data_IF_888542558699
#
_entry.id   IF_888542558699
#
_cell.length_a   1.000
_cell.length_b   1.000
_cell.length_c   1.000
_cell.angle_alpha   90.00
_cell.angle_beta   90.00
_cell.angle_gamma   90.00
#
_symmetry.space_group_name_H-M   'P 1'
#
loop_
_entity.id
_entity.type
_entity.pdbx_description
1 polymer ?
#
# COMPACT_ATOMS: atom_id res chain seq x y z
N UNK A 1 -13.69 -4.71 -19.91
CA UNK A 1 -11.74 -4.21 -20.18
C UNK A 1 -12.20 -3.60 -19.11
N UNK A 2 -11.15 -4.00 -18.01
CA UNK A 2 -11.06 -3.23 -16.79
C UNK A 2 -10.19 -1.80 -16.73
N UNK A 3 -11.11 -0.61 -16.32
CA UNK A 3 -10.50 0.77 -16.01
C UNK A 3 -8.65 0.58 -15.63
N UNK A 4 -8.46 -0.44 -15.74
CA UNK A 4 -6.38 -0.85 -15.20
C UNK A 4 -6.11 -1.02 -17.00
N UNK A 5 -7.00 -0.95 -17.62
CA UNK A 5 -5.77 -1.19 -18.67
C UNK A 5 -5.76 0.28 -19.93
N UNK A 6 -6.91 1.33 -19.17
CA UNK A 6 -7.17 2.41 -19.79
C UNK A 6 -5.77 2.88 -19.07
N UNK A 7 -5.65 3.40 -17.78
CA UNK A 7 -4.69 3.79 -17.45
C UNK A 7 -3.38 3.48 -17.41
N UNK A 8 -2.94 2.15 -18.09
CA UNK A 8 -1.77 1.82 -18.64
C UNK A 8 -1.16 2.47 -19.85
N UNK A 9 -2.56 3.08 -20.41
CA UNK A 9 -2.15 3.56 -21.83
C UNK A 9 -1.93 5.40 -21.74
N UNK A 10 -1.77 6.01 -20.57
CA UNK A 10 -1.66 7.27 -20.30
C UNK A 10 -0.19 7.28 -19.43
N UNK A 11 0.20 6.17 -18.54
CA UNK A 11 1.50 6.77 -18.10
C UNK A 11 2.39 6.46 -18.58
N UNK A 12 2.68 7.19 -20.07
CA UNK A 12 3.39 7.15 -21.06
C UNK A 12 4.76 8.62 -20.61
N UNK A 13 5.54 7.81 -19.85
CA UNK A 13 6.95 8.32 -20.05
C UNK A 13 7.05 9.40 -18.85
N UNK A 14 7.08 9.22 -17.39
CA UNK A 14 7.40 10.49 -16.13
C UNK A 14 8.29 11.73 -16.95
N UNK A 15 8.89 11.21 -17.72
CA UNK A 15 10.07 12.16 -18.57
C UNK A 15 9.83 13.49 -19.97
N UNK A 16 8.89 12.63 -20.53
CA UNK A 16 8.14 13.44 -21.65
C UNK A 16 6.56 13.84 -21.80
N UNK A 17 6.17 13.22 -21.01
CA UNK A 17 4.83 13.63 -20.65
C UNK A 17 4.18 13.91 -19.29
N UNK A 18 5.44 14.53 -18.40
CA UNK A 18 4.59 15.59 -17.42
C UNK A 18 3.92 16.67 -18.27
N UNK A 19 2.22 16.19 -17.45
CA UNK A 19 1.61 17.68 -17.68
C UNK A 19 1.28 17.50 -16.66
N UNK A 20 1.18 18.45 -15.33
CA UNK A 20 0.97 18.45 -14.15
C UNK A 20 -0.78 19.11 -14.59
N UNK A 21 -0.58 17.95 -14.74
CA UNK A 21 -3.04 17.54 -14.71
C UNK A 21 -3.47 17.04 -13.46
N UNK A 22 -4.46 17.07 -13.34
CA UNK A 22 -5.05 17.04 -12.38
C UNK A 22 -5.00 15.14 -11.40
N UNK A 23 -4.58 14.40 -12.65
CA UNK A 23 -4.34 12.88 -12.47
C UNK A 23 -2.86 12.68 -12.15
N UNK A 24 -1.88 13.61 -12.06
CA UNK A 24 -0.72 13.07 -11.76
C UNK A 24 -0.66 13.99 -9.96
N UNK A 25 -0.37 13.14 -9.38
CA UNK A 25 0.12 13.10 -7.93
C UNK A 25 1.41 12.29 -7.58
N UNK A 26 1.85 11.83 -8.57
CA UNK A 26 2.47 10.72 -8.30
C UNK A 26 3.01 10.27 -9.40
N UNK A 27 4.67 9.75 -9.84
CA UNK A 27 5.20 8.80 -10.89
C UNK A 27 4.52 7.33 -10.98
N UNK A 28 3.69 7.29 -9.93
CA UNK A 28 2.98 5.66 -9.94
C UNK A 28 1.39 6.30 -9.90
N UNK A 29 0.46 5.66 -10.93
CA UNK A 29 -0.62 5.49 -11.28
C UNK A 29 -1.53 5.03 -10.05
N UNK A 30 -2.88 5.40 -9.55
CA UNK A 30 -3.43 4.88 -8.76
C UNK A 30 -4.27 3.63 -9.24
N UNK A 31 -3.98 2.45 -8.63
CA UNK A 31 -5.16 1.72 -9.02
C UNK A 31 -6.29 1.69 -8.60
N UNK A 32 -7.51 1.41 -9.12
CA UNK A 32 -8.71 1.17 -8.67
C UNK A 32 -9.10 -0.20 -9.08
N UNK A 33 -9.58 -1.32 -8.02
CA UNK A 33 -10.00 -2.44 -8.16
C UNK A 33 -11.37 -2.61 -7.94
N UNK A 34 -12.07 -3.04 -8.86
CA UNK A 34 -13.54 -3.14 -8.25
C UNK A 34 -13.89 -4.69 -7.78
N UNK A 35 -14.12 -5.06 -6.63
CA UNK A 35 -14.38 -6.64 -6.45
C UNK A 35 -15.89 -6.66 -6.14
N UNK A 36 -16.31 -7.88 -6.75
CA UNK A 36 -17.89 -8.47 -6.33
C UNK A 36 -17.44 -9.82 -5.93
N UNK A 37 -17.86 -9.16 -4.12
CA UNK A 37 -18.23 -10.54 -3.33
C UNK A 37 -19.36 -10.65 -2.95
N UNK A 38 -19.61 -12.12 -3.07
CA UNK A 38 -21.03 -12.79 -2.53
C UNK A 38 -21.00 -13.10 -1.27
N UNK A 39 -21.86 -12.15 -0.30
CA UNK A 39 -21.75 -12.02 0.89
C UNK A 39 -22.84 -13.78 1.62
N UNK A 40 -22.50 -13.98 2.58
CA UNK A 40 -23.26 -15.48 3.34
C UNK A 40 -24.74 -15.06 3.14
N UNK A 41 -25.34 -14.19 2.92
CA UNK A 41 -26.70 -13.97 2.61
C UNK A 41 -27.45 -13.73 1.59
N UNK A 42 -26.44 -14.01 0.57
CA UNK A 42 -26.87 -14.02 -1.05
C UNK A 42 -26.94 -12.81 -2.01
N UNK A 43 -26.90 -11.93 -1.12
CA UNK A 43 -26.53 -9.94 -1.87
C UNK A 43 -25.38 -10.11 -2.21
N UNK A 44 -24.88 -9.63 -3.22
CA UNK A 44 -23.94 -8.69 -4.11
C UNK A 44 -23.75 -7.12 -3.60
N UNK A 45 -22.54 -7.11 -2.71
CA UNK A 45 -21.80 -5.85 -2.55
C UNK A 45 -20.91 -5.27 -3.72
N UNK A 46 -20.93 -4.04 -3.57
CA UNK A 46 -20.18 -3.50 -4.63
C UNK A 46 -18.66 -2.85 -3.94
N UNK A 47 -17.53 -3.02 -3.76
CA UNK A 47 -16.29 -2.38 -3.17
C UNK A 47 -15.30 -1.87 -3.98
N UNK A 48 -15.42 -0.97 -4.08
CA UNK A 48 -14.41 0.57 -4.79
C UNK A 48 -13.34 0.51 -4.09
N UNK A 49 -12.31 -0.37 -4.43
CA UNK A 49 -10.98 -0.51 -3.01
C UNK A 49 -9.51 1.33 -4.20
N UNK A 50 -9.75 1.97 -3.70
CA UNK A 50 -8.94 3.29 -3.92
C UNK A 50 -7.89 2.99 -3.63
N UNK A 51 -6.51 2.65 -4.99
CA UNK A 51 -5.20 2.82 -3.85
C UNK A 51 -3.95 3.61 -4.93
N UNK A 52 -2.81 3.75 -3.88
CA UNK A 52 -1.65 4.58 -4.86
C UNK A 52 -0.25 4.07 -3.84
N UNK A 53 0.89 4.21 -4.26
CA UNK A 53 1.75 4.06 -3.65
C UNK A 53 3.03 4.93 -4.06
N UNK A 54 3.95 4.67 -3.67
CA UNK A 54 4.84 5.77 -3.54
C UNK A 54 4.89 7.46 -3.57
N UNK A 55 3.60 7.60 -2.78
CA UNK A 55 3.41 9.05 -2.61
C UNK A 55 4.83 9.99 -2.16
N UNK A 56 5.91 9.34 -1.51
CA UNK A 56 7.03 10.83 -0.91
C UNK A 56 6.58 11.82 -0.73
N UNK A 57 5.40 12.30 0.32
CA UNK A 57 5.55 13.39 0.84
C UNK A 57 4.78 14.56 -0.79
N UNK A 58 4.65 14.21 -1.56
CA UNK A 58 4.75 14.76 -2.73
C UNK A 58 3.37 16.09 -2.14
N UNK A 59 3.58 16.06 -1.72
CA UNK A 59 2.65 17.73 -1.23
C UNK A 59 3.10 19.29 -1.83
N UNK A 60 1.83 19.59 -2.41
CA UNK A 60 2.41 21.62 -2.57
C UNK A 60 1.07 21.58 -3.56
N UNK A 61 1.18 23.17 -3.69
CA UNK A 61 -0.22 24.00 -4.19
C UNK A 61 -0.43 23.23 -5.62
N UNK A 62 0.18 22.78 -6.43
CA UNK A 62 -0.17 22.28 -7.59
C UNK A 62 0.01 20.49 -7.67
N UNK A 63 -0.26 19.97 -6.62
CA UNK A 63 -0.36 18.61 -6.41
C UNK A 63 -1.27 17.86 -5.22
N UNK A 64 -1.12 18.49 -3.98
CA UNK A 64 -2.26 18.41 -2.92
C UNK A 64 -3.91 18.22 -3.23
N UNK A 65 -4.25 19.36 -4.04
CA UNK A 65 -5.53 19.75 -4.16
C UNK A 65 -6.00 19.07 -5.64
N UNK A 66 -5.48 18.63 -6.51
CA UNK A 66 -5.74 17.56 -7.47
C UNK A 66 -5.88 16.25 -6.98
N UNK A 67 -4.62 16.15 -6.59
CA UNK A 67 -4.97 14.60 -5.94
C UNK A 67 -6.13 14.30 -4.74
N UNK A 68 -6.25 15.13 -4.05
CA UNK A 68 -7.48 15.27 -3.40
C UNK A 68 -8.94 15.38 -3.65
N UNK A 69 -8.83 16.08 -4.77
CA UNK A 69 -9.93 15.94 -6.04
C UNK A 69 -9.94 14.58 -6.66
N UNK A 70 -9.60 14.03 -7.10
CA UNK A 70 -9.22 12.55 -7.69
C UNK A 70 -9.86 12.10 -6.54
N UNK A 71 -9.29 11.44 -5.37
CA UNK A 71 -10.22 10.64 -4.79
C UNK A 71 -11.18 10.64 -4.48
N UNK A 72 -11.51 12.20 -3.99
CA UNK A 72 -13.06 12.37 -3.77
C UNK A 72 -14.13 12.57 -5.02
N UNK A 73 -13.38 12.38 -6.06
CA UNK A 73 -14.43 12.36 -7.22
C UNK A 73 -14.96 10.85 -7.67
N UNK A 74 -13.52 10.31 -7.07
CA UNK A 74 -13.51 9.19 -7.28
C UNK A 74 -14.98 7.93 -6.28
N UNK A 75 -14.68 8.50 -4.80
CA UNK A 75 -15.08 8.41 -3.92
C UNK A 75 -16.78 8.68 -3.67
N UNK A 76 -17.00 9.89 -4.33
CA UNK A 76 -18.55 10.29 -4.83
C UNK A 76 -19.36 9.21 -5.99
N UNK A 77 -18.28 8.28 -6.77
CA UNK A 77 -19.05 7.21 -7.87
C UNK A 77 -19.48 6.30 -6.47
N UNK A 78 -18.83 5.71 -5.24
CA UNK A 78 -19.36 5.07 -4.65
C UNK A 78 -19.23 5.63 -2.89
N UNK A 79 -20.03 5.79 -2.88
CA UNK A 79 -19.75 7.06 -1.53
C UNK A 79 -20.07 6.28 0.16
N UNK A 80 -20.61 4.82 0.03
CA UNK A 80 -20.78 3.74 0.84
C UNK A 80 -19.69 2.62 0.85
N UNK A 81 -18.94 2.61 0.06
CA UNK A 81 -18.27 1.21 -0.16
C UNK A 81 -17.11 1.55 -0.80
N UNK A 82 -16.21 2.96 -0.79
CA UNK A 82 -15.32 3.41 -1.17
C UNK A 82 -14.19 2.95 -0.09
N UNK A 83 -12.69 2.53 0.23
CA UNK A 83 -12.07 2.16 0.88
C UNK A 83 -10.54 2.97 0.26
N UNK A 84 -9.66 3.84 1.03
CA UNK A 84 -8.65 4.46 0.34
C UNK A 84 -7.64 3.81 0.93
N UNK A 85 -6.58 3.26 0.70
CA UNK A 85 -5.97 2.17 0.85
C UNK A 85 -4.12 2.55 0.52
N UNK A 86 -3.14 2.25 0.52
CA UNK A 86 -1.54 2.91 -0.35
C UNK A 86 -0.72 1.60 0.12
N UNK A 87 0.03 1.38 -0.73
CA UNK A 87 1.17 0.26 -0.99
C UNK A 87 2.81 0.51 -0.12
N UNK A 88 2.69 1.67 0.51
CA UNK A 88 3.49 2.01 1.17
C UNK A 88 4.61 3.07 0.60
N UNK A 89 5.58 3.76 1.00
CA UNK A 89 6.24 4.69 0.50
C UNK A 89 5.49 6.00 0.75
N UNK A 90 4.31 6.00 1.49
CA UNK A 90 3.50 7.31 1.67
C UNK A 90 4.68 8.76 2.50
N UNK A 91 5.83 8.44 2.86
CA UNK A 91 7.07 9.63 3.62
C UNK A 91 7.81 9.05 3.42
N UNK A 92 9.10 9.89 3.72
CA UNK A 92 10.56 9.94 3.24
C UNK A 92 10.74 9.74 1.84
N UNK A 93 12.18 10.35 1.47
CA UNK A 93 12.53 10.83 -0.01
C UNK A 93 11.63 11.69 -0.18
N UNK A 94 11.04 12.75 1.02
CA UNK A 94 9.93 13.80 0.20
C UNK A 94 10.26 14.65 -0.30
N UNK A 95 9.72 15.48 -0.48
CA UNK A 95 9.93 16.85 -1.37
C UNK A 95 10.06 17.52 0.26
N UNK A 96 10.97 18.91 -0.02
CA UNK A 96 11.67 19.85 0.89
C UNK A 96 10.16 20.33 1.61
N UNK A 97 9.17 20.59 1.21
CA UNK A 97 7.99 21.11 1.77
C UNK A 97 7.05 20.22 3.35
N UNK A 98 7.49 18.89 2.91
CA UNK A 98 7.16 17.80 3.82
C UNK A 98 8.24 17.19 4.43
N UNK A 99 9.83 16.80 3.99
CA UNK A 99 11.01 16.81 4.96
C UNK A 99 10.95 17.77 5.86
N UNK A 100 11.16 18.93 5.56
CA UNK A 100 11.46 20.08 6.40
C UNK A 100 10.89 19.86 7.47
N UNK A 101 9.75 19.46 7.82
CA UNK A 101 9.02 19.11 8.50
C UNK A 101 8.65 17.81 9.29
N UNK A 102 9.77 16.53 8.97
CA UNK A 102 9.84 15.57 9.20
C UNK A 102 8.11 14.54 8.95
N UNK A 103 7.99 14.66 7.38
CA UNK A 103 6.45 15.10 6.78
C UNK A 103 5.41 14.88 7.59
N UNK A 104 5.15 15.50 8.29
CA UNK A 104 4.36 16.41 9.34
C UNK A 104 3.11 16.78 8.40
N UNK A 105 3.64 17.31 7.27
CA UNK A 105 2.23 17.88 6.65
C UNK A 105 1.59 16.29 5.23
N UNK A 106 2.58 15.81 5.11
CA UNK A 106 2.15 15.13 4.61
C UNK A 106 1.22 13.38 5.22
N UNK A 107 1.39 13.27 6.59
CA UNK A 107 0.84 12.80 7.34
C UNK A 107 -0.81 13.38 7.51
N UNK A 108 -0.73 14.75 7.78
CA UNK A 108 -1.87 15.50 7.88
C UNK A 108 -2.73 15.36 6.25
N UNK A 109 -2.40 15.66 5.65
CA UNK A 109 -3.08 15.20 4.31
C UNK A 109 -3.79 14.00 3.90
N UNK A 110 -2.78 13.16 4.26
CA UNK A 110 -3.38 11.31 4.38
C UNK A 110 -4.20 11.54 5.20
N UNK A 111 -4.63 11.87 6.56
CA UNK A 111 -5.21 12.08 7.68
C UNK A 111 -6.55 12.87 6.88
N UNK A 112 -6.69 13.73 6.46
CA UNK A 112 -7.68 14.77 5.78
C UNK A 112 -8.66 13.86 4.76
N UNK A 113 -7.99 13.22 3.97
CA UNK A 113 -8.03 12.06 2.77
C UNK A 113 -8.50 11.03 3.38
N UNK A 114 -8.66 10.77 4.72
CA UNK A 114 -9.21 9.44 4.81
C UNK A 114 -8.62 7.91 4.90
N UNK A 115 -7.04 7.95 4.35
CA UNK A 115 -6.19 7.16 4.41
C UNK A 115 -7.03 5.63 5.77
N UNK A 116 -6.89 4.45 5.44
CA UNK A 116 -7.54 3.60 6.46
C UNK A 116 -6.29 2.50 6.64
N UNK A 117 -5.64 2.09 5.81
CA UNK A 117 -4.32 1.19 5.62
C UNK A 117 -3.39 1.36 4.63
N UNK A 118 -2.44 1.18 5.55
CA UNK A 118 -0.75 1.45 3.97
C UNK A 118 0.02 -0.02 4.49
N UNK A 119 0.54 -0.67 3.25
CA UNK A 119 1.96 -1.23 3.87
C UNK A 119 2.76 -0.03 4.23
N UNK A 120 3.56 -0.51 5.39
CA UNK A 120 5.29 0.14 5.26
C UNK A 120 6.09 -0.25 4.04
N UNK A 121 6.37 0.78 3.15
CA UNK A 121 7.61 0.64 2.17
C UNK A 121 8.84 0.74 3.01
N UNK A 122 9.59 0.87 2.11
CA UNK A 122 11.16 0.74 2.86
C UNK A 122 11.70 2.60 3.64
N UNK A 123 11.04 3.35 2.54
CA UNK A 123 10.93 4.79 3.37
C UNK A 123 10.45 5.45 4.42
N UNK A 124 9.87 4.60 4.87
CA UNK A 124 8.52 4.23 5.92
C UNK A 124 10.04 4.31 7.50
N UNK A 125 11.34 3.46 7.13
CA UNK A 125 12.05 3.43 7.80
C UNK A 125 13.67 4.31 7.36
N UNK A 126 13.45 5.63 6.90
CA UNK A 126 14.33 6.48 6.60
C UNK A 126 14.67 7.09 8.12
N UNK A 127 14.13 7.22 8.85
CA UNK A 127 14.46 7.51 10.01
C UNK A 127 14.74 6.53 11.27
N UNK A 128 14.12 5.66 10.78
CA UNK A 128 14.13 4.47 11.90
C UNK A 128 13.12 3.82 12.61
N UNK A 129 13.01 2.53 13.12
CA UNK A 129 12.22 1.64 13.18
C UNK A 129 10.76 2.36 14.37
N UNK A 130 12.00 3.46 15.35
CA UNK A 130 11.54 3.78 16.35
C UNK A 130 10.90 5.04 16.23
N UNK A 131 11.49 6.11 15.28
CA UNK A 131 10.65 6.75 14.73
C UNK A 131 9.05 6.94 14.06
N UNK A 132 9.35 5.95 13.13
CA UNK A 132 7.82 5.22 12.47
C UNK A 132 7.37 4.80 13.66
N UNK A 133 7.57 3.61 14.57
CA UNK A 133 6.67 3.56 15.35
C UNK A 133 6.14 4.59 16.72
N UNK A 134 7.09 5.24 17.03
CA UNK A 134 6.90 6.51 18.47
C UNK A 134 6.05 7.65 17.72
N UNK A 135 6.56 8.58 16.39
CA UNK A 135 6.18 9.49 16.45
C UNK A 135 5.25 9.53 14.93
N UNK A 136 5.62 8.59 14.01
CA UNK A 136 4.63 8.37 12.68
C UNK A 136 3.64 7.92 12.97
N UNK A 137 3.31 6.84 13.41
CA UNK A 137 2.54 5.93 14.22
C UNK A 137 1.49 6.22 15.32
N UNK A 138 2.31 7.02 16.20
CA UNK A 138 2.20 6.83 18.16
C UNK A 138 1.94 6.29 18.62
N UNK A 139 1.19 6.74 19.63
CA UNK A 139 1.03 5.57 20.70
C UNK A 139 -0.71 5.61 21.15
N UNK A 140 -1.44 4.55 21.76
CA UNK A 140 -2.59 4.64 22.04
C UNK A 140 -2.94 5.58 22.61
N UNK A 141 -4.00 6.55 21.96
CA UNK A 141 -4.54 7.28 22.73
C UNK A 141 -3.76 8.97 22.07
N UNK A 142 -2.76 8.64 20.95
CA UNK A 142 -1.88 9.84 20.22
C UNK A 142 -1.90 9.09 19.45
N UNK A 143 -2.60 8.84 18.39
CA UNK A 143 -1.98 8.31 16.92
C UNK A 143 -1.70 9.71 15.99
N UNK A 144 -0.66 9.97 15.32
CA UNK A 144 -0.15 10.54 14.41
C UNK A 144 -0.93 10.14 13.19
N UNK A 145 -0.10 9.04 12.55
CA UNK A 145 -1.35 8.79 11.48
C UNK A 145 -2.31 7.61 11.72
N UNK A 146 -3.53 8.46 11.42
CA UNK A 146 -4.84 7.65 11.67
C UNK A 146 -5.01 6.56 10.83
N UNK A 147 -4.46 6.19 9.76
CA UNK A 147 -4.61 5.07 9.40
C UNK A 147 -3.37 3.57 9.94
N UNK A 148 -4.37 2.57 10.00
CA UNK A 148 -3.14 1.40 10.32
C UNK A 148 -2.00 1.42 9.09
N UNK A 149 -1.13 1.23 9.60
CA UNK A 149 0.82 0.88 9.05
C UNK A 149 0.70 -0.82 9.37
N UNK A 150 1.15 -0.81 8.14
CA UNK A 150 1.03 -2.63 7.72
C UNK A 150 2.16 -3.08 7.61
N UNK A 151 2.74 -4.26 8.21
CA UNK A 151 4.11 -5.04 8.05
C UNK A 151 4.02 -6.35 8.34
N UNK A 152 3.32 -7.15 8.08
CA UNK A 152 3.00 -8.56 8.44
C UNK A 152 4.45 -9.57 7.87
N UNK A 153 5.43 -8.80 7.24
CA UNK A 153 6.91 -9.74 6.94
C UNK A 153 7.92 -8.63 8.71
N UNK A 154 7.37 -7.93 8.47
CA UNK A 154 8.34 -6.97 9.57
C UNK A 154 8.71 -7.72 11.02
N UNK A 155 9.50 -8.20 11.50
CA UNK A 155 9.72 -9.35 12.83
C UNK A 155 10.50 -8.26 13.63
N UNK A 156 10.35 -8.79 14.92
CA UNK A 156 11.77 -8.41 15.66
C UNK A 156 12.84 -9.80 15.80
N UNK A 157 13.95 -9.20 15.71
CA UNK A 157 14.71 -9.86 15.23
C UNK A 157 15.45 -10.64 15.98
N UNK A 158 15.34 -11.76 15.65
CA UNK A 158 15.84 -13.42 15.79
C UNK A 158 14.78 -13.94 16.45
N UNK A 159 13.21 -13.66 16.50
CA UNK A 159 12.12 -14.19 17.20
C UNK A 159 11.14 -14.86 16.41
N UNK A 160 11.04 -14.26 15.40
CA UNK A 160 9.85 -14.37 14.41
C UNK A 160 8.47 -13.94 14.82
N UNK A 161 8.47 -12.72 16.37
CA UNK A 161 7.74 -12.09 16.36
C UNK A 161 6.95 -10.86 15.60
N UNK A 162 5.96 -10.47 15.02
CA UNK A 162 6.06 -9.26 14.74
C UNK A 162 6.00 -7.88 14.90
N UNK A 163 6.98 -7.05 14.42
CA UNK A 163 7.28 -6.12 15.10
C UNK A 163 6.24 -4.72 14.72
N UNK A 164 5.31 -4.89 13.82
CA UNK A 164 4.30 -4.23 13.03
C UNK A 164 2.99 -4.73 13.22
N UNK A 165 2.14 -3.86 12.91
CA UNK A 165 0.59 -4.61 12.84
C UNK A 165 0.89 -5.37 11.53
N UNK A 166 -0.29 -6.68 11.43
CA UNK A 166 0.39 -7.25 10.37
C UNK A 166 -0.68 -7.14 9.16
N UNK A 167 -2.33 -6.79 9.57
CA UNK A 167 -3.45 -6.74 9.10
C UNK A 167 -4.10 -5.92 9.34
N UNK A 168 -5.04 -5.23 8.80
CA UNK A 168 -6.32 -4.51 9.38
C UNK A 168 -7.57 -4.81 8.84
N UNK A 169 -8.42 -5.29 9.48
CA UNK A 169 -10.09 -5.03 9.13
C UNK A 169 -10.67 -4.35 8.91
N UNK A 170 -11.22 -3.71 7.40
CA UNK A 170 -11.99 -2.79 7.66
C UNK A 170 -13.45 -2.70 6.87
N UNK A 171 -14.77 -2.97 7.75
CA UNK A 171 -16.00 -2.98 7.39
C UNK A 171 -16.47 -1.67 6.32
N UNK A 172 -16.65 -2.23 5.01
CA UNK A 172 -16.98 -1.46 4.10
C UNK A 172 -18.76 -1.85 3.15
N UNK A 173 -19.76 -1.40 3.49
CA UNK A 173 -20.86 -1.63 3.33
C UNK A 173 -21.38 -2.80 3.91
N UNK A 174 -20.86 -3.49 4.86
CA UNK A 174 -21.42 -4.88 5.42
C UNK A 174 -20.09 -5.60 4.97
N UNK A 175 -18.94 -5.69 4.03
CA UNK A 175 -18.12 -6.84 3.90
C UNK A 175 -16.88 -6.11 4.64
N UNK A 176 -16.19 -7.48 5.24
CA UNK A 176 -15.21 -7.29 6.22
C UNK A 176 -14.06 -7.70 5.22
N UNK A 177 -13.31 -6.56 4.46
CA UNK A 177 -12.03 -6.38 4.16
C UNK A 177 -10.36 -6.21 4.95
N UNK A 178 -9.96 -7.45 4.83
CA UNK A 178 -8.78 -7.75 5.33
C UNK A 178 -7.63 -7.32 4.56
N UNK A 179 -7.35 -6.24 5.17
CA UNK A 179 -6.08 -5.63 4.21
C UNK A 179 -4.34 -5.71 5.28
N UNK A 180 -3.71 -6.73 4.10
CA UNK A 180 -2.12 -7.16 4.53
C UNK A 180 -1.87 -6.63 3.76
N UNK A 181 -0.13 -5.71 4.89
CA UNK A 181 0.90 -5.46 4.32
C UNK A 181 1.94 -5.64 4.36
N UNK A 182 2.83 -5.90 3.31
CA UNK A 182 3.86 -6.25 3.34
C UNK A 182 5.34 -5.24 2.06
N UNK A 183 6.54 -5.51 3.11
CA UNK A 183 7.35 -4.33 2.51
C UNK A 183 8.77 -5.29 1.69
N UNK A 184 9.21 -5.19 1.06
CA UNK A 184 10.58 -5.77 0.11
C UNK A 184 11.52 -6.47 1.29
N UNK A 185 12.28 -7.14 1.22
CA UNK A 185 13.42 -7.80 1.98
C UNK A 185 14.16 -7.11 2.12
N UNK A 186 14.41 -5.89 0.80
CA UNK A 186 15.69 -5.63 0.51
C UNK A 186 15.59 -4.10 1.37
N UNK A 187 14.65 -4.32 2.10
CA UNK A 187 14.34 -2.73 2.53
C UNK A 187 15.94 -2.69 3.83
N UNK A 188 16.15 -4.31 4.51
CA UNK A 188 17.67 -4.48 5.11
C UNK A 188 19.31 -3.60 4.57
N UNK A 189 18.64 -3.58 3.12
CA UNK A 189 20.15 -2.82 2.60
C UNK A 189 19.96 -1.22 1.83
N UNK A 190 18.84 -0.84 1.59
CA UNK A 190 18.53 0.27 1.51
C UNK A 190 18.03 1.59 2.54
N UNK A 191 18.12 1.14 3.46
CA UNK A 191 17.77 1.93 5.08
C UNK A 191 19.15 1.99 5.60
N UNK A 192 19.27 2.93 6.73
CA UNK A 192 20.62 3.05 7.57
C UNK A 192 20.62 1.84 8.58
N UNK A 193 21.65 0.78 8.69
CA UNK A 193 21.28 -0.19 9.18
C UNK A 193 21.22 -0.19 10.95
N UNK A 194 21.53 1.29 11.46
CA UNK A 194 21.24 1.95 12.82
C UNK A 194 20.03 1.93 13.33
N UNK A 195 18.95 1.89 11.83
CA UNK A 195 17.87 2.55 12.46
C UNK A 195 16.54 1.30 12.76
N UNK A 196 17.77 -0.02 11.42
CA UNK A 196 16.60 -1.40 11.84
C UNK A 196 17.35 -2.18 12.54
N UNK A 197 17.67 -2.24 13.56
CA UNK A 197 19.17 -3.14 14.32
C UNK A 197 17.92 -4.22 15.32
N UNK A 198 16.97 -3.66 16.05
CA UNK A 198 16.04 -4.64 16.34
C UNK A 198 14.98 -5.72 15.48
N UNK A 199 15.20 -4.99 14.08
CA UNK A 199 14.10 -5.85 13.20
C UNK A 199 14.31 -6.02 12.10
N UNK A 200 13.87 -7.10 11.23
CA UNK A 200 14.37 -8.30 10.07
C UNK A 200 13.46 -8.01 9.37
N UNK A 201 13.38 -8.30 8.11
CA UNK A 201 12.38 -8.44 6.86
C UNK A 201 12.61 -9.76 6.73
N UNK A 202 11.36 -10.50 6.86
CA UNK A 202 10.86 -11.70 6.21
C UNK A 202 10.45 -11.70 4.87
N UNK A 203 9.87 -12.90 4.43
CA UNK A 203 9.44 -13.39 2.93
C UNK A 203 7.85 -12.70 2.95
N UNK A 204 7.86 -11.77 1.89
CA UNK A 204 6.79 -11.30 2.28
C UNK A 204 5.41 -12.42 1.47
N UNK A 205 5.64 -12.73 0.69
CA UNK A 205 4.95 -14.18 0.01
C UNK A 205 4.43 -14.83 1.19
N UNK A 206 5.40 -15.46 2.06
CA UNK A 206 5.03 -16.41 3.20
C UNK A 206 4.34 -15.64 4.14
N UNK A 207 4.41 -14.47 4.32
CA UNK A 207 3.81 -13.30 5.38
C UNK A 207 2.58 -13.31 4.97
N UNK A 208 2.32 -12.89 3.92
CA UNK A 208 1.03 -12.86 3.06
C UNK A 208 0.38 -14.02 3.33
N UNK A 209 0.28 -14.93 3.15
CA UNK A 209 -0.08 -16.47 2.66
C UNK A 209 -0.60 -17.49 4.47
N UNK A 210 0.53 -16.70 5.41
CA UNK A 210 0.27 -17.35 6.83
C UNK A 210 -1.30 -15.81 7.18
N UNK A 211 -1.19 -14.80 7.04
CA UNK A 211 -2.19 -14.06 7.17
C UNK A 211 -3.28 -14.41 6.43
N UNK A 212 -3.54 -14.46 5.51
CA UNK A 212 -4.34 -15.03 4.74
C UNK A 212 -5.21 -15.98 5.07
N UNK A 213 -4.66 -17.17 5.64
CA UNK A 213 -4.90 -18.27 6.22
C UNK A 213 -5.65 -18.17 7.33
N UNK A 214 -5.08 -17.21 8.55
CA UNK A 214 -5.70 -16.85 9.39
C UNK A 214 -6.68 -16.31 9.45
N UNK A 215 -6.94 -15.31 8.25
CA UNK A 215 -7.94 -14.37 8.31
C UNK A 215 -8.91 -15.24 7.41
N UNK A 216 -8.77 -16.62 7.49
CA UNK A 216 -10.08 -17.47 6.57
C UNK A 216 -10.19 -18.79 7.08
N UNK A 217 -9.67 -18.87 8.41
CA UNK A 217 -9.64 -19.92 9.49
C UNK A 217 -11.15 -20.89 9.71
N UNK A 218 -11.99 -19.51 9.89
CA UNK A 218 -13.23 -19.71 10.78
C UNK A 218 -13.24 -19.09 12.27
N UNK A 219 -12.05 -18.92 12.68
CA UNK A 219 -11.77 -18.56 13.88
C UNK A 219 -12.14 -17.30 14.04
N UNK A 220 -13.34 -16.61 14.06
CA UNK A 220 -13.28 -15.08 14.71
C UNK A 220 -12.40 -14.58 15.86
N UNK A 221 -11.62 -15.63 16.90
CA UNK A 221 -11.32 -14.60 17.74
C UNK A 221 -9.67 -14.35 17.67
N UNK A 222 -9.55 -14.58 16.12
CA UNK A 222 -8.08 -14.43 15.43
C UNK A 222 -8.05 -13.12 14.40
N UNK A 223 -9.42 -12.82 13.84
CA UNK A 223 -9.58 -12.18 13.03
C UNK A 223 -10.14 -12.51 11.95
N UNK A 224 -11.42 -12.28 11.02
CA UNK A 224 -11.54 -13.12 9.95
C UNK A 224 -12.25 -12.16 8.65
N UNK A 225 -11.82 -12.22 7.79
CA UNK A 225 -12.31 -11.64 6.59
C UNK A 225 -13.15 -12.15 5.30
N UNK A 226 -14.19 -11.58 4.68
CA UNK A 226 -14.64 -11.80 3.81
C UNK A 226 -14.26 -11.75 2.12
N UNK A 227 -13.31 -10.87 1.91
CA UNK A 227 -12.22 -9.94 1.07
C UNK A 227 -11.14 -9.70 1.79
N UNK A 228 -9.71 -10.50 1.21
CA UNK A 228 -8.43 -10.47 1.39
C UNK A 228 -7.50 -9.47 0.47
N UNK A 229 -7.09 -8.24 0.53
CA UNK A 229 -5.87 -7.34 -0.09
C UNK A 229 -4.82 -7.28 0.55
N UNK A 230 -3.54 -8.19 -0.41
CA UNK A 230 -2.40 -7.64 0.08
C UNK A 230 -1.92 -6.44 -1.05
N UNK A 231 -1.45 -5.60 0.49
CA UNK A 231 -0.40 -4.55 0.07
C UNK A 231 0.70 -4.78 -0.05
N UNK A 232 1.53 -5.26 -1.55
CA UNK A 232 2.77 -5.95 -1.65
C UNK A 232 3.53 -3.88 -1.92
N UNK A 233 4.40 -3.82 -1.00
CA UNK A 233 5.18 -2.65 -1.63
C UNK A 233 6.52 -3.41 -1.86
N UNK A 234 6.56 -4.16 -3.31
CA UNK A 234 7.53 -4.54 -4.13
C UNK A 234 7.26 -4.20 -5.05
N UNK A 235 8.37 -4.67 -6.17
CA UNK A 235 8.33 -3.98 -7.69
C UNK A 235 8.72 -5.27 -8.19
N UNK A 236 7.74 -5.06 -9.61
CA UNK A 236 8.28 -5.67 -10.61
C UNK A 236 9.66 -5.07 -11.04
N UNK A 237 10.18 -6.02 -12.49
CA UNK A 237 11.44 -5.57 -12.47
C UNK A 237 11.15 -4.33 -13.64
N UNK A 238 11.61 -2.98 -13.54
CA UNK A 238 11.42 -1.99 -14.69
C UNK A 238 12.47 -2.30 -15.74
N UNK A 239 12.30 -2.01 -17.18
CA UNK A 239 13.00 -1.63 -18.21
C UNK A 239 13.67 -0.09 -17.66
N UNK A 240 14.32 0.24 -17.18
CA UNK A 240 14.60 1.42 -17.42
C UNK A 240 14.82 2.72 -18.50
N UNK A 241 15.66 1.19 -19.24
CA UNK A 241 16.45 2.28 -20.53
C UNK A 241 15.21 2.17 -21.99
N UNK A 242 14.10 1.65 -21.84
CA UNK A 242 12.89 1.63 -22.47
C UNK A 242 11.82 1.59 -21.98
N UNK A 243 11.02 3.21 -21.68
CA UNK A 243 10.32 3.59 -21.49
C UNK A 243 9.12 3.76 -22.03
N UNK A 244 9.27 2.94 -23.65
CA UNK A 244 8.12 2.30 -24.40
C UNK A 244 7.97 0.91 -24.32
N UNK A 245 8.95 0.19 -23.43
CA UNK A 245 8.50 -1.12 -23.66
C UNK A 245 7.29 -1.31 -22.45
N UNK A 246 6.64 -1.92 -23.06
CA UNK A 246 5.23 -2.65 -22.13
C UNK A 246 5.24 -4.51 -22.15
N UNK A 247 6.16 -4.81 -20.98
CA UNK A 247 6.23 -5.55 -20.86
C UNK A 247 4.94 -7.02 -19.93
N UNK A 248 5.28 -7.51 -20.64
CA UNK A 248 3.85 -8.61 -20.22
C UNK A 248 3.98 -9.30 -18.81
N UNK A 249 3.31 -9.88 -18.32
CA UNK A 249 3.54 -10.25 -16.97
C UNK A 249 4.50 -11.36 -17.02
N UNK A 250 4.46 -12.20 -18.15
CA UNK A 250 5.34 -13.48 -18.06
C UNK A 250 6.76 -12.76 -18.15
N UNK A 251 7.17 -11.77 -19.01
CA UNK A 251 8.50 -11.32 -19.20
C UNK A 251 8.64 -10.77 -17.76
N UNK A 252 8.03 -10.10 -17.06
CA UNK A 252 7.77 -9.28 -15.57
C UNK A 252 8.36 -10.71 -14.64
N UNK A 253 7.95 -11.26 -14.77
CA UNK A 253 8.10 -12.64 -13.94
C UNK A 253 9.29 -13.68 -14.38
N UNK A 254 9.98 -13.19 -15.68
CA UNK A 254 11.11 -14.09 -16.10
C UNK A 254 12.35 -13.23 -15.89
N UNK A 255 11.87 -11.58 -15.63
CA UNK A 255 12.97 -10.42 -15.30
C UNK A 255 13.40 -10.63 -13.62
N UNK A 256 12.15 -10.82 -13.05
CA UNK A 256 12.21 -10.60 -11.17
C UNK A 256 11.76 -12.01 -10.97
N UNK A 257 12.94 -12.99 -9.92
CA UNK A 257 11.94 -13.86 -8.94
C UNK A 257 11.19 -13.27 -8.13
N UNK A 258 11.83 -12.40 -7.69
CA UNK A 258 10.62 -11.75 -6.82
C UNK A 258 9.29 -11.41 -7.22
N UNK A 259 8.99 -10.92 -8.06
CA UNK A 259 7.17 -10.70 -8.59
C UNK A 259 6.81 -11.75 -9.07
N UNK A 260 7.85 -13.13 -9.81
CA UNK A 260 7.40 -14.36 -10.19
C UNK A 260 6.81 -15.01 -9.18
N UNK A 261 6.95 -14.69 -7.72
CA UNK A 261 6.92 -15.72 -6.52
C UNK A 261 5.39 -14.65 -6.29
N UNK A 262 5.49 -13.39 -5.95
CA UNK A 262 4.07 -13.25 -5.84
C UNK A 262 3.42 -13.47 -6.43
N UNK A 263 3.25 -13.53 -7.78
CA UNK A 263 1.85 -13.90 -9.05
C UNK A 263 1.86 -15.08 -9.09
N UNK A 264 2.95 -16.21 -8.45
CA UNK A 264 2.89 -17.79 -8.30
C UNK A 264 2.07 -18.69 -7.33
N UNK A 265 3.09 -17.69 -6.18
CA UNK A 265 2.78 -18.33 -4.85
C UNK A 265 2.11 -17.58 -3.90
N UNK A 266 1.34 -16.35 -4.22
CA UNK A 266 0.43 -16.17 -3.59
C UNK A 266 -0.97 -16.54 -2.96
N UNK A 267 -1.40 -17.02 -1.94
CA UNK A 267 -2.72 -18.11 -1.43
C UNK A 267 -3.91 -17.56 -2.43
N UNK A 268 -4.48 -18.42 -3.14
CA UNK A 268 -5.65 -17.31 -3.68
C UNK A 268 -6.80 -17.12 -2.48
N UNK A 269 -6.56 -17.56 -1.42
CA UNK A 269 -7.49 -17.11 -0.78
C UNK A 269 -7.18 -14.89 -0.51
N UNK A 270 -5.79 -14.81 -1.53
CA UNK A 270 -5.92 -13.30 -1.27
C UNK A 270 -6.74 -13.05 -2.55
N UNK A 271 -7.96 -12.12 -2.33
CA UNK A 271 -8.71 -11.83 -3.81
C UNK A 271 -7.94 -10.68 -5.30
#
# INVERSE_FOLDING_TARGET
>A
ESVALEYSRYNYNAKNLYQADQFRASDHDPVIIGISASGTTGGTATLNLLNFNDFHGRIGKNLTVPFAATIEQLRAEHPDSSLLLAAGDSIGASLFNSSAQKDQPTIDVLNALGLKASAVGNHEFDQGYDDLTGRVIGTDGKRNAQWDYLGANVYKKGTGTPALQEYSIQNVNGVRVGVIGVVTQETSTLVSPGGIKGIEFGNPVEAVNRVARQLTDGDESNGEADVIVAEYHEGAASNEDDATAKPTIDEQKAASPVFKKIVDDTDPAVD
#
